data_IF_005693400661
#
_entry.id   IF_005693400661
#
_cell.length_a   1.000
_cell.length_b   1.000
_cell.length_c   1.000
_cell.angle_alpha   90.00
_cell.angle_beta   90.00
_cell.angle_gamma   90.00
#
_symmetry.space_group_name_H-M   'P 1'
#
loop_
_entity.id
_entity.type
_entity.pdbx_description
1 polymer ?
#
# COMPACT_ATOMS: atom_id res chain seq x y z
N UNK A 1 16.60 7.40 24.62
CA UNK A 1 16.10 6.37 23.85
C UNK A 1 16.03 7.11 22.69
N UNK A 2 16.77 6.76 22.09
CA UNK A 2 17.18 7.60 20.70
C UNK A 2 17.19 6.88 19.63
N UNK A 3 16.03 6.14 19.11
CA UNK A 3 15.53 5.75 17.49
C UNK A 3 15.31 6.53 17.01
N UNK A 4 16.36 7.62 16.49
CA UNK A 4 16.58 8.69 15.25
C UNK A 4 16.15 7.65 14.25
N UNK A 5 15.19 7.90 13.66
CA UNK A 5 14.67 7.79 12.28
C UNK A 5 15.84 7.70 11.34
N UNK A 6 16.67 6.61 11.37
CA UNK A 6 17.17 6.52 10.29
C UNK A 6 16.47 6.60 8.52
N UNK A 7 16.95 7.38 8.16
CA UNK A 7 16.13 7.80 6.57
C UNK A 7 16.82 6.16 5.85
N UNK A 8 15.58 5.12 5.62
CA UNK A 8 16.37 4.17 4.45
C UNK A 8 16.54 4.53 3.69
N UNK A 9 18.13 4.30 3.52
CA UNK A 9 19.07 4.09 2.45
C UNK A 9 18.83 3.52 1.08
N UNK A 10 18.18 4.34 -0.31
CA UNK A 10 17.65 3.36 -1.36
C UNK A 10 18.74 3.75 -2.56
N UNK A 11 19.54 2.87 -2.83
CA UNK A 11 20.25 3.00 -4.11
C UNK A 11 19.10 2.50 -5.21
N UNK A 12 19.72 3.08 -6.47
CA UNK A 12 18.71 3.04 -7.82
C UNK A 12 20.03 3.02 -8.31
N UNK A 13 19.90 1.76 -9.15
CA UNK A 13 20.58 1.56 -10.66
C UNK A 13 20.04 1.35 -11.65
N UNK A 14 20.51 1.27 -13.47
CA UNK A 14 19.55 0.38 -14.16
C UNK A 14 20.62 -0.21 -14.59
N UNK A 15 19.55 -1.29 -15.86
CA UNK A 15 20.92 -2.65 -15.94
C UNK A 15 20.93 -1.87 -17.71
N UNK A 16 21.27 -3.06 -18.09
CA UNK A 16 21.53 -2.45 -19.50
C UNK A 16 19.81 -2.46 -20.50
N UNK A 17 19.17 -3.56 -20.25
CA UNK A 17 18.08 -3.65 -20.75
C UNK A 17 16.87 -3.18 -20.38
N UNK A 18 17.16 -1.98 -19.41
CA UNK A 18 16.45 -1.05 -18.89
C UNK A 18 15.59 -1.04 -17.52
N UNK A 19 16.10 -2.43 -16.93
CA UNK A 19 15.31 -2.93 -16.00
C UNK A 19 15.91 -2.10 -14.69
N UNK A 20 15.09 -1.15 -13.73
CA UNK A 20 15.80 -0.35 -12.62
C UNK A 20 15.65 -1.24 -11.41
N UNK A 21 16.96 -1.55 -10.84
CA UNK A 21 17.42 -1.98 -9.67
C UNK A 21 17.41 -0.65 -8.35
N UNK A 22 16.65 -1.29 -7.33
CA UNK A 22 16.79 -1.11 -6.24
C UNK A 22 17.42 -2.22 -5.14
N UNK A 23 18.35 -1.37 -4.19
CA UNK A 23 19.17 -2.17 -3.33
C UNK A 23 18.53 -0.75 -1.79
N UNK A 24 17.83 -1.14 -0.92
CA UNK A 24 17.01 -0.77 -0.15
C UNK A 24 17.73 -1.42 1.39
N UNK A 25 18.29 -0.46 2.24
CA UNK A 25 19.04 -0.55 3.26
C UNK A 25 17.74 -0.46 4.89
N UNK A 26 17.06 -1.26 4.32
CA UNK A 26 15.84 -1.95 5.63
C UNK A 26 15.10 -3.15 4.75
N UNK A 27 14.54 -4.25 6.16
CA UNK A 27 13.14 -4.95 4.90
C UNK A 27 12.16 -4.20 5.05
N UNK A 28 10.87 -5.15 4.23
CA UNK A 28 9.76 -4.63 4.31
C UNK A 28 9.19 -4.23 5.42
N UNK A 29 8.88 -4.88 6.26
CA UNK A 29 8.15 -4.53 7.28
C UNK A 29 8.42 -3.61 8.18
N UNK A 30 10.09 -2.84 7.77
CA UNK A 30 10.44 -1.66 8.39
C UNK A 30 9.82 -0.33 7.49
N UNK A 31 9.21 -0.98 6.36
CA UNK A 31 9.00 0.89 5.59
C UNK A 31 8.01 0.99 6.21
N UNK A 32 7.84 2.79 6.39
CA UNK A 32 6.88 3.41 7.03
C UNK A 32 5.38 3.27 6.82
N UNK A 33 4.62 3.42 7.78
CA UNK A 33 2.95 3.49 7.09
C UNK A 33 2.90 4.94 5.85
N UNK A 34 2.16 4.97 4.96
CA UNK A 34 1.23 5.87 4.03
C UNK A 34 0.40 6.60 4.44
N UNK A 35 -0.06 7.59 3.70
CA UNK A 35 -1.02 8.42 4.07
C UNK A 35 -2.04 7.46 3.30
N UNK A 36 -3.37 7.59 3.94
CA UNK A 36 -4.50 7.08 3.14
C UNK A 36 -4.62 7.85 1.76
N UNK A 37 -4.83 9.04 1.99
CA UNK A 37 -5.13 10.46 1.21
C UNK A 37 -4.13 9.86 -0.15
N UNK A 38 -2.86 9.44 -0.20
CA UNK A 38 -2.07 9.86 -0.70
C UNK A 38 -2.12 8.11 -1.63
N UNK A 39 -2.51 7.01 -0.75
CA UNK A 39 -2.74 5.71 -1.46
C UNK A 39 -3.62 5.65 -2.34
N UNK A 40 -4.85 5.95 -1.98
CA UNK A 40 -6.22 7.03 -2.59
C UNK A 40 -5.70 7.32 -4.10
N UNK A 41 -4.62 8.71 -4.19
CA UNK A 41 -4.23 9.10 -4.98
C UNK A 41 -3.48 8.27 -6.21
N UNK A 42 -2.43 7.63 -5.29
CA UNK A 42 -1.75 6.34 -6.38
C UNK A 42 -2.26 5.49 -6.76
N UNK A 43 -3.55 4.86 -6.15
CA UNK A 43 -4.54 4.30 -7.06
C UNK A 43 -5.36 5.25 -8.23
N UNK A 44 -5.54 5.78 -8.31
CA UNK A 44 -5.99 6.73 -9.36
C UNK A 44 -5.08 7.03 -10.14
N UNK A 45 -4.00 7.26 -9.62
CA UNK A 45 -2.81 7.43 -11.10
C UNK A 45 -2.02 6.27 -11.71
N UNK A 46 -2.66 4.97 -10.86
CA UNK A 46 -1.78 3.57 -11.46
C UNK A 46 -3.37 3.08 -12.48
N UNK A 47 -4.41 3.21 -11.95
CA UNK A 47 -5.50 3.04 -13.07
C UNK A 47 -5.37 4.25 -14.39
N UNK A 48 -5.32 5.60 -13.88
CA UNK A 48 -5.46 6.07 -15.08
C UNK A 48 -4.13 5.69 -16.53
N UNK A 49 -3.14 5.47 -15.91
CA UNK A 49 -1.95 4.72 -16.09
C UNK A 49 -2.03 3.44 -17.38
N UNK A 50 -2.62 2.82 -16.60
CA UNK A 50 -3.30 1.40 -16.69
C UNK A 50 -4.36 1.56 -17.94
N UNK A 51 -5.19 2.45 -18.04
CA UNK A 51 -6.14 2.68 -19.35
C UNK A 51 -5.40 3.65 -20.38
N UNK A 52 -4.35 4.07 -20.38
CA UNK A 52 -3.76 4.63 -21.41
C UNK A 52 -2.30 3.37 -21.66
N UNK A 53 -2.21 2.70 -21.35
CA UNK A 53 -1.29 1.52 -21.32
C UNK A 53 0.19 1.81 -20.89
N UNK A 54 0.22 3.14 -20.33
CA UNK A 54 1.62 3.56 -19.94
C UNK A 54 2.44 2.18 -18.86
N UNK A 55 2.75 0.89 -19.36
CA UNK A 55 3.61 -0.01 -18.82
C UNK A 55 4.80 -0.03 -18.01
N UNK A 56 5.39 1.04 -18.12
CA UNK A 56 6.72 1.48 -17.68
C UNK A 56 7.74 0.37 -17.88
N UNK A 57 9.71 0.48 -16.86
CA UNK A 57 9.76 -0.59 -16.99
C UNK A 57 9.89 -1.60 -15.77
N UNK A 58 10.53 -2.48 -16.37
CA UNK A 58 10.59 -3.38 -15.10
C UNK A 58 11.21 -3.47 -14.02
N UNK A 59 11.32 -3.58 -12.22
CA UNK A 59 11.79 -3.13 -11.31
C UNK A 59 12.02 -4.26 -10.35
N UNK A 60 13.79 -4.49 -10.07
CA UNK A 60 13.94 -5.48 -8.93
C UNK A 60 14.15 -4.45 -7.93
N UNK A 61 13.77 -5.02 -6.95
CA UNK A 61 14.26 -4.52 -5.68
C UNK A 61 14.58 -5.74 -4.41
N UNK A 62 15.54 -5.46 -3.89
CA UNK A 62 16.71 -6.23 -2.63
C UNK A 62 16.63 -5.54 -1.21
N UNK A 63 15.89 -5.73 -0.70
CA UNK A 63 15.93 -5.38 0.83
C UNK A 63 16.42 -6.00 1.60
N UNK A 64 17.98 -5.17 2.43
CA UNK A 64 18.45 -6.19 2.96
C UNK A 64 18.41 -5.95 4.75
N UNK A 65 18.64 -7.18 5.28
CA UNK A 65 18.24 -7.67 6.98
C UNK A 65 19.40 -7.26 7.54
N UNK A 66 19.67 -6.49 8.49
CA UNK A 66 20.81 -6.76 10.03
C UNK A 66 21.61 -7.67 10.15
N UNK A 67 20.77 -8.80 9.23
CA UNK A 67 21.24 -10.14 9.98
C UNK A 67 22.61 -10.40 8.70
N UNK A 68 22.25 -9.84 7.62
CA UNK A 68 22.92 -10.07 6.21
C UNK A 68 22.00 -10.66 5.06
N UNK A 69 21.11 -11.51 5.61
CA UNK A 69 19.97 -11.92 4.63
C UNK A 69 19.49 -10.84 4.03
N UNK A 70 18.42 -11.18 2.92
CA UNK A 70 17.79 -10.20 2.15
C UNK A 70 16.88 -10.93 1.01
N UNK A 71 15.56 -10.14 1.01
CA UNK A 71 14.50 -10.39 0.27
C UNK A 71 14.74 -9.61 -1.06
N UNK A 72 14.67 -10.60 -2.31
CA UNK A 72 14.48 -9.69 -3.50
C UNK A 72 12.73 -10.19 -4.07
N UNK A 73 12.91 -8.62 -4.53
CA UNK A 73 11.45 -8.93 -5.15
C UNK A 73 11.10 -8.33 -6.60
N UNK A 74 10.71 -9.25 -7.59
CA UNK A 74 10.88 -8.39 -8.55
C UNK A 74 9.38 -7.63 -8.89
N UNK A 75 9.22 -7.03 -10.10
CA UNK A 75 7.67 -6.34 -10.53
C UNK A 75 8.29 -6.61 -11.97
N UNK A 76 7.83 -7.32 -13.00
CA UNK A 76 8.19 -8.01 -14.30
C UNK A 76 7.43 -8.35 -14.92
N UNK A 77 5.92 -8.31 -14.19
CA UNK A 77 4.48 -8.33 -15.03
C UNK A 77 4.07 -6.92 -15.04
N UNK A 78 3.42 -6.87 -16.59
CA UNK A 78 2.92 -5.33 -17.02
C UNK A 78 2.07 -4.94 -16.28
N UNK A 79 1.12 -5.17 -15.29
CA UNK A 79 0.25 -4.64 -14.58
C UNK A 79 1.19 -3.68 -13.53
N UNK A 80 1.71 -4.69 -12.50
CA UNK A 80 2.67 -4.33 -11.56
C UNK A 80 3.95 -3.28 -11.84
N UNK A 81 4.50 -3.10 -13.51
CA UNK A 81 4.90 -2.42 -14.12
C UNK A 81 4.03 -0.70 -14.18
N UNK A 82 3.44 -1.02 -14.36
CA UNK A 82 2.44 0.03 -15.29
C UNK A 82 2.00 0.72 -13.41
N UNK A 83 1.63 0.18 -12.71
CA UNK A 83 1.26 0.44 -11.03
C UNK A 83 2.58 1.38 -10.49
N UNK A 84 3.67 0.41 -10.44
CA UNK A 84 4.61 1.26 -10.03
C UNK A 84 5.60 2.77 -10.60
N UNK A 85 5.05 2.01 -11.93
CA UNK A 85 5.62 3.38 -12.92
C UNK A 85 5.02 4.61 -12.62
N UNK A 86 3.52 4.65 -11.98
CA UNK A 86 2.44 5.98 -12.34
C UNK A 86 2.85 6.54 -10.71
N UNK A 87 3.10 5.34 -9.81
CA UNK A 87 3.75 5.43 -8.19
C UNK A 87 4.98 6.67 -8.76
N UNK A 88 5.94 6.07 -9.33
CA UNK A 88 7.00 6.77 -9.34
C UNK A 88 6.80 7.82 -10.10
N UNK A 89 6.20 8.05 -11.10
CA UNK A 89 5.98 9.29 -11.80
C UNK A 89 5.53 10.82 -11.04
N UNK A 90 4.53 10.13 -9.39
CA UNK A 90 3.71 11.48 -8.92
C UNK A 90 4.88 11.72 -7.94
N UNK A 91 5.07 10.40 -6.86
CA UNK A 91 6.08 10.65 -5.74
C UNK A 91 7.39 10.52 -6.13
N UNK A 92 7.82 9.41 -6.76
CA UNK A 92 9.00 8.63 -6.88
C UNK A 92 9.55 7.90 -5.87
N UNK A 93 9.84 6.45 -6.32
CA UNK A 93 10.22 5.30 -5.82
C UNK A 93 11.19 4.87 -5.27
N UNK A 94 12.40 6.13 -5.28
CA UNK A 94 13.52 6.52 -4.66
C UNK A 94 13.47 6.62 -3.19
N UNK A 95 12.37 6.92 -3.26
CA UNK A 95 12.18 7.43 -1.25
C UNK A 95 11.61 6.37 -0.34
N UNK A 96 11.85 6.14 0.85
CA UNK A 96 11.27 4.94 1.75
C UNK A 96 9.87 5.22 1.56
N UNK A 97 8.94 6.26 1.60
CA UNK A 97 7.43 6.89 1.63
C UNK A 97 7.15 6.25 0.18
N UNK A 98 7.63 6.77 -1.09
CA UNK A 98 7.36 5.94 -2.01
C UNK A 98 7.43 4.96 -2.57
N UNK A 99 8.51 4.19 -1.79
CA UNK A 99 8.50 2.53 -1.93
C UNK A 99 7.57 1.72 -1.21
N UNK A 100 7.12 2.30 0.06
CA UNK A 100 6.36 1.99 0.78
C UNK A 100 4.83 1.93 -0.25
N UNK A 101 4.67 3.09 -0.09
CA UNK A 101 3.42 3.43 -1.16
C UNK A 101 2.71 2.65 -2.28
N UNK A 102 3.71 1.91 -2.98
CA UNK A 102 4.09 1.60 -4.24
C UNK A 102 3.72 0.11 -3.76
N UNK A 103 4.44 -0.65 -2.74
CA UNK A 103 4.28 -1.94 -2.76
C UNK A 103 3.32 -2.02 -1.60
N UNK A 104 2.21 -1.30 -1.14
CA UNK A 104 1.31 -1.16 -0.28
C UNK A 104 0.07 -0.92 -1.56
N UNK A 105 0.59 0.23 -2.18
CA UNK A 105 -0.88 0.01 -3.22
C UNK A 105 -0.90 -1.44 -4.22
N UNK A 106 0.07 -2.29 -4.82
CA UNK A 106 0.49 -3.69 -5.14
C UNK A 106 -0.28 -4.25 -4.32
N UNK A 107 -0.08 -4.67 -2.62
CA UNK A 107 -0.56 -5.61 -2.41
C UNK A 107 -2.38 -5.34 -2.01
N UNK A 108 -2.69 -3.78 -2.14
CA UNK A 108 -3.23 -3.93 -2.35
C UNK A 108 -4.72 -4.33 -3.36
N UNK A 109 -3.76 -4.71 -4.57
CA UNK A 109 -4.58 -4.82 -5.59
C UNK A 109 -4.54 -6.29 -5.05
N UNK A 110 -3.38 -7.09 -5.02
CA UNK A 110 -3.41 -8.68 -5.07
C UNK A 110 -4.44 -9.07 -4.03
N UNK A 111 -4.50 -8.14 -2.81
CA UNK A 111 -5.80 -8.49 -1.53
C UNK A 111 -7.10 -8.30 -2.28
N UNK A 112 -7.51 -7.43 -3.05
CA UNK A 112 -8.34 -7.03 -4.10
C UNK A 112 -9.13 -8.55 -4.81
N UNK A 113 -7.83 -8.93 -5.56
CA UNK A 113 -7.79 -10.08 -6.58
C UNK A 113 -8.34 -11.68 -5.90
N UNK A 114 -7.57 -11.62 -4.71
CA UNK A 114 -7.65 -12.71 -3.55
C UNK A 114 -8.79 -13.45 -2.93
N UNK A 115 -9.19 -12.34 -2.07
CA UNK A 115 -9.88 -11.90 -0.92
C UNK A 115 -10.97 -11.45 -0.74
N UNK A 116 -12.02 -13.08 -1.10
CA UNK A 116 -13.57 -12.70 -1.26
C UNK A 116 -14.03 -12.04 -0.01
N UNK A 117 -13.63 -11.97 1.31
CA UNK A 117 -14.26 -11.20 2.14
C UNK A 117 -13.98 -9.87 2.07
N UNK A 118 -13.50 -9.13 0.66
CA UNK A 118 -13.31 -7.53 0.61
C UNK A 118 -14.19 -7.20 -0.58
N UNK A 119 -15.12 -8.26 -1.23
CA UNK A 119 -16.32 -8.10 -2.29
C UNK A 119 -16.90 -6.60 -2.05
N UNK A 120 -17.15 -6.90 -0.47
CA UNK A 120 -18.44 -5.68 -0.17
C UNK A 120 -17.55 -4.30 0.07
N UNK A 121 -16.15 -4.38 0.24
CA UNK A 121 -15.39 -3.13 0.41
C UNK A 121 -15.12 -1.90 -0.65
N UNK A 122 -14.83 -2.93 -1.82
CA UNK A 122 -15.05 -2.21 -2.94
C UNK A 122 -16.41 -2.45 -3.92
N UNK A 123 -16.25 -1.39 -5.10
CA UNK A 123 -17.41 -1.38 -6.08
C UNK A 123 -16.54 -1.05 -7.37
N UNK A 124 -16.30 -2.09 -8.19
CA UNK A 124 -16.28 -2.03 -9.47
C UNK A 124 -17.43 -1.43 -10.42
N UNK A 125 -17.05 0.23 -10.75
CA UNK A 125 -18.27 0.53 -12.24
C UNK A 125 -17.70 1.23 -13.15
N UNK A 126 -17.78 1.22 -14.35
CA UNK A 126 -17.92 1.86 -15.49
C UNK A 126 -16.61 2.57 -15.13
N UNK A 127 -16.96 3.76 -14.75
CA UNK A 127 -15.70 5.35 -14.62
C UNK A 127 -14.99 4.51 -13.57
N UNK A 128 -15.14 3.58 -12.68
CA UNK A 128 -13.91 3.63 -11.58
C UNK A 128 -14.21 2.47 -10.63
N UNK A 129 -13.07 2.36 -9.55
CA UNK A 129 -13.40 1.52 -8.83
C UNK A 129 -13.81 2.41 -7.39
N UNK A 130 -14.43 2.52 -6.85
CA UNK A 130 -14.40 2.88 -5.55
C UNK A 130 -13.91 1.61 -4.17
N UNK A 131 -13.07 2.36 -3.58
CA UNK A 131 -12.84 1.20 -2.46
C UNK A 131 -13.00 2.34 -1.43
N UNK A 132 -13.98 0.94 -0.55
CA UNK A 132 -14.34 1.85 1.03
C UNK A 132 -12.71 2.04 1.75
N UNK A 133 -13.52 3.40 2.76
CA UNK A 133 -11.87 4.05 3.69
C UNK A 133 -11.57 3.13 4.47
N UNK A 134 -12.05 2.31 5.09
CA UNK A 134 -11.60 1.70 6.02
C UNK A 134 -10.19 0.48 5.83
N UNK A 135 -10.76 0.27 3.96
CA UNK A 135 -10.00 -0.78 3.83
C UNK A 135 -8.50 0.32 3.12
N UNK A 136 -8.53 1.02 2.53
CA UNK A 136 -7.94 2.05 2.27
C UNK A 136 -6.92 2.69 3.70
N UNK A 137 -7.55 3.03 4.90
CA UNK A 137 -6.83 3.39 6.11
C UNK A 137 -6.12 1.85 6.72
N UNK A 138 -6.25 0.81 6.31
CA UNK A 138 -6.15 -0.78 7.06
C UNK A 138 -4.57 -0.80 5.95
N UNK A 139 -5.26 -0.88 4.35
CA UNK A 139 -3.88 -1.03 3.69
C UNK A 139 -2.19 -0.21 3.95
N UNK A 140 -2.68 1.02 3.88
CA UNK A 140 -2.24 2.28 4.27
C UNK A 140 -0.97 2.15 5.56
N UNK A 141 -1.74 1.74 6.60
CA UNK A 141 -0.98 1.44 7.95
C UNK A 141 -0.48 -0.04 8.31
N UNK A 142 -0.95 -1.00 7.79
CA UNK A 142 -0.59 -2.31 8.20
C UNK A 142 1.14 -2.35 7.91
N UNK A 143 1.87 -2.84 8.38
CA UNK A 143 3.11 -3.49 8.24
C UNK A 143 3.38 -4.33 7.31
N UNK A 144 3.81 -4.31 6.13
CA UNK A 144 4.21 -5.32 5.39
C UNK A 144 5.08 -6.56 5.96
N UNK A 145 4.57 -7.53 5.00
CA UNK A 145 4.96 -8.76 5.22
C UNK A 145 6.65 -9.12 5.06
N UNK A 146 7.67 -9.53 5.78
CA UNK A 146 8.90 -10.03 5.20
C UNK A 146 9.17 -10.10 3.61
N UNK A 147 8.32 -10.43 2.88
CA UNK A 147 8.08 -10.68 1.27
C UNK A 147 7.43 -9.19 0.90
N UNK A 148 7.23 -8.42 1.35
CA UNK A 148 6.60 -7.28 0.54
C UNK A 148 5.74 -6.72 0.26
N UNK A 149 4.07 -7.99 1.24
CA UNK A 149 3.06 -7.84 1.08
C UNK A 149 2.24 -7.84 1.79
N UNK A 150 0.82 -7.08 1.84
CA UNK A 150 0.04 -6.87 2.76
C UNK A 150 -0.26 -8.29 3.23
N UNK A 151 -0.68 -8.36 4.33
CA UNK A 151 -1.05 -9.65 5.00
C UNK A 151 -2.92 -9.99 5.21
N UNK A 152 -3.29 -10.73 4.69
CA UNK A 152 -4.84 -10.21 4.32
C UNK A 152 -5.51 -10.57 5.33
N UNK A 153 -5.13 -11.61 6.70
CA UNK A 153 -5.71 -11.54 8.19
C UNK A 153 -5.51 -10.06 8.66
N UNK A 154 -4.66 -9.25 8.99
CA UNK A 154 -3.88 -8.22 9.68
C UNK A 154 -4.82 -6.62 8.73
N UNK A 155 -5.28 -7.08 7.79
CA UNK A 155 -5.82 -6.21 7.06
C UNK A 155 -8.03 -6.01 7.52
N UNK A 156 -7.98 -7.41 7.06
CA UNK A 156 -9.87 -7.60 7.65
C UNK A 156 -9.82 -7.67 9.21
N UNK A 157 -8.57 -7.92 9.88
CA UNK A 157 -8.81 -7.47 11.44
C UNK A 157 -9.29 -6.31 11.65
N UNK A 158 -7.97 -5.03 11.11
CA UNK A 158 -8.27 -3.35 11.26
C UNK A 158 -9.44 -3.00 10.55
N UNK A 159 -10.00 -3.38 9.68
CA UNK A 159 -11.06 -2.99 8.42
C UNK A 159 -12.53 -3.52 10.03
N UNK A 160 -12.35 -4.81 10.57
CA UNK A 160 -13.57 -5.33 11.12
C UNK A 160 -13.50 -4.13 12.59
N UNK A 161 -12.35 -3.74 13.15
CA UNK A 161 -12.14 -2.82 14.32
C UNK A 161 -12.66 -1.10 14.16
N UNK A 162 -12.55 -1.10 12.78
CA UNK A 162 -13.02 0.36 11.99
C UNK A 162 -14.64 0.66 12.10
N UNK A 163 -15.06 -0.69 11.49
CA UNK A 163 -16.76 -0.81 11.40
C UNK A 163 -17.13 -0.93 12.82
N UNK A 164 -16.46 -1.67 13.67
CA UNK A 164 -16.99 -1.12 15.32
C UNK A 164 -16.80 -0.12 15.87
N UNK A 165 -16.31 0.43 15.51
CA UNK A 165 -15.60 1.97 16.19
C UNK A 165 -16.54 2.90 15.97
N UNK A 166 -16.88 3.12 14.69
CA UNK A 166 -18.05 3.61 13.31
C UNK A 166 -19.71 3.49 13.93
N UNK A 167 -19.58 2.15 14.71
CA UNK A 167 -21.06 1.87 14.88
C UNK A 167 -21.66 2.35 16.89
N UNK A 168 -20.37 2.54 17.23
CA UNK A 168 -20.28 2.97 18.86
C UNK A 168 -20.61 4.33 18.84
N UNK A 169 -20.33 4.82 17.67
CA UNK A 169 -20.40 6.44 17.67
C UNK A 169 -21.49 6.86 17.79
N UNK A 170 -23.11 6.00 17.34
CA UNK A 170 -24.14 6.28 17.06
C UNK A 170 -25.10 5.64 18.51
N UNK A 171 -24.82 5.75 19.04
CA UNK A 171 -25.82 5.54 20.50
C UNK A 171 -26.08 7.23 20.35
N UNK A 172 -27.77 6.92 20.50
CA UNK A 172 -28.32 8.46 21.07
C UNK A 172 -28.27 8.36 22.16
N UNK A 173 -27.93 10.10 22.98
CA UNK A 173 -28.10 10.17 24.52
C UNK A 173 -29.41 10.14 24.26
N UNK A 174 -30.07 9.38 25.03
CA UNK A 174 -31.43 8.94 26.28
C UNK A 174 -31.21 10.35 27.03
N UNK A 175 -31.89 11.42 26.38
CA UNK A 175 -32.20 12.91 27.02
C UNK A 175 -33.08 12.17 28.52
N UNK A 176 -32.31 11.69 29.57
CA UNK A 176 -33.23 11.73 30.81
C UNK A 176 -34.05 13.03 30.99
N UNK A 177 -35.37 12.92 30.71
CA UNK A 177 -36.97 13.80 31.41
C UNK A 177 -36.62 13.37 33.16
N UNK A 178 -36.68 14.56 33.57
CA UNK A 178 -36.67 14.94 35.03
C UNK A 178 -38.34 14.65 34.75
N UNK A 179 -39.49 14.36 36.15
CA UNK A 179 -40.48 14.31 36.27
C UNK A 179 -40.79 14.83 37.44
N UNK A 180 -41.70 16.29 37.63
CA UNK A 180 -42.23 17.43 38.50
C UNK A 180 -41.95 16.60 39.90
#
# INVERSE_FOLDING_TARGET
MDDNARATTIQMGAAADGTLTYLVDAPPEALPPVRQRDLAAAWDAARSAATHEDWGPARLFRFRRGDGSATDLALADPDACCWAHAVDATIGTSTSYGLSLCLRLLGLVDLLAQARWADALFTVRRDGAEIHPALLHAAATTALTPDARLDPERVRALVARASMLSSSATAPRLSSGAPA
#
